data_IF_760702097442
#
_entry.id   IF_760702097442
#
_cell.length_a   1.000
_cell.length_b   1.000
_cell.length_c   1.000
_cell.angle_alpha   90.00
_cell.angle_beta   90.00
_cell.angle_gamma   90.00
#
_symmetry.space_group_name_H-M   'P 1'
#
loop_
_entity.id
_entity.type
_entity.pdbx_description
1 polymer ?
#
# COMPACT_ATOMS: atom_id res chain seq x y z
N UNK A 1 -10.07 -19.62 10.84
CA UNK A 1 -9.97 -19.28 9.71
C UNK A 1 -10.13 -17.59 9.97
N UNK A 2 -8.52 -16.94 9.58
CA UNK A 2 -8.19 -15.40 9.98
C UNK A 2 -9.05 -14.88 8.53
N UNK A 3 -9.82 -13.80 9.37
CA UNK A 3 -10.33 -12.67 8.31
C UNK A 3 -8.98 -11.71 8.46
N UNK A 4 -8.94 -10.78 7.05
CA UNK A 4 -7.96 -10.13 6.43
C UNK A 4 -9.05 -8.98 6.03
N UNK A 5 -9.19 -7.63 6.21
CA UNK A 5 -9.90 -6.66 5.94
C UNK A 5 -8.56 -5.63 4.86
N UNK A 6 -9.15 -5.78 3.42
CA UNK A 6 -8.52 -4.92 2.49
C UNK A 6 -9.37 -3.47 1.50
N UNK A 7 -9.20 -2.92 2.16
CA UNK A 7 -9.69 -1.60 1.51
C UNK A 7 -9.08 -0.53 0.10
N UNK A 8 -9.85 -0.75 -1.02
CA UNK A 8 -9.07 -0.09 -2.45
C UNK A 8 -9.57 1.03 -2.69
N UNK A 9 -8.83 2.14 -2.56
CA UNK A 9 -8.62 3.21 -2.82
C UNK A 9 -8.35 4.06 -4.26
N UNK A 10 -8.27 4.83 -4.56
CA UNK A 10 -7.89 5.77 -6.14
C UNK A 10 -9.21 6.28 -6.85
N UNK A 11 -8.28 7.13 -7.61
CA UNK A 11 -9.33 8.05 -8.37
C UNK A 11 -10.69 7.44 -9.35
N UNK A 12 -11.60 7.72 -9.21
CA UNK A 12 -13.04 7.42 -10.28
C UNK A 12 -12.29 7.33 -11.27
N UNK A 13 -12.82 5.77 -11.99
CA UNK A 13 -12.49 4.69 -13.23
C UNK A 13 -11.70 4.34 -13.47
N UNK A 14 -10.64 4.68 -12.58
CA UNK A 14 -9.28 3.78 -12.54
C UNK A 14 -9.50 2.03 -12.70
N UNK A 15 -10.64 1.73 -12.09
CA UNK A 15 -10.80 0.16 -12.63
C UNK A 15 -10.94 -0.94 -11.07
N UNK A 16 -10.65 -0.33 -9.80
CA UNK A 16 -11.06 -0.26 -8.63
C UNK A 16 -12.64 -1.95 -8.34
N UNK A 17 -13.70 -1.08 -8.78
CA UNK A 17 -14.75 -2.21 -8.83
C UNK A 17 -14.38 -3.54 -9.88
N UNK A 18 -14.10 -3.02 -10.93
CA UNK A 18 -13.47 -4.40 -12.27
C UNK A 18 -12.83 -5.06 -11.69
N UNK A 19 -11.67 -4.40 -11.32
CA UNK A 19 -10.50 -5.62 -10.28
C UNK A 19 -11.29 -6.50 -9.30
N UNK A 20 -12.19 -5.91 -8.37
CA UNK A 20 -12.84 -6.33 -7.42
C UNK A 20 -13.55 -7.91 -7.39
N UNK A 21 -15.06 -7.39 -8.81
CA UNK A 21 -15.59 -7.82 -9.33
C UNK A 21 -14.74 -9.34 -10.34
N UNK A 22 -13.84 -9.14 -11.10
CA UNK A 22 -12.68 -9.97 -11.54
C UNK A 22 -12.08 -10.86 -10.91
N UNK A 23 -12.03 -10.63 -9.83
CA UNK A 23 -11.17 -11.80 -8.71
C UNK A 23 -11.98 -12.57 -8.30
N UNK A 24 -13.17 -11.92 -7.86
CA UNK A 24 -14.51 -12.64 -7.31
C UNK A 24 -15.14 -13.16 -8.05
N UNK A 25 -15.66 -12.83 -9.37
CA UNK A 25 -16.68 -13.70 -10.16
C UNK A 25 -15.82 -14.45 -11.16
N UNK A 26 -14.20 -13.87 -11.19
CA UNK A 26 -13.55 -14.35 -12.65
C UNK A 26 -14.34 -14.39 -13.90
N UNK A 27 -14.94 -13.03 -13.64
CA UNK A 27 -15.40 -12.10 -14.60
C UNK A 27 -15.20 -10.91 -15.06
N UNK A 28 -14.74 -10.08 -16.56
CA UNK A 28 -15.33 -8.89 -16.10
C UNK A 28 -16.65 -7.97 -16.04
N UNK A 29 -16.83 -7.19 -15.43
CA UNK A 29 -17.88 -6.81 -15.67
C UNK A 29 -18.50 -5.95 -17.31
N UNK A 30 -19.79 -5.94 -17.47
CA UNK A 30 -19.90 -5.35 -18.76
C UNK A 30 -20.19 -3.87 -18.78
N UNK A 31 -20.83 -3.31 -18.05
CA UNK A 31 -21.85 -2.57 -17.64
C UNK A 31 -20.62 -1.69 -16.57
N UNK A 32 -20.33 -0.42 -16.61
CA UNK A 32 -19.95 0.70 -16.13
C UNK A 32 -20.42 0.97 -15.22
N UNK A 33 -20.95 0.81 -13.84
CA UNK A 33 -22.04 1.34 -12.20
C UNK A 33 -21.12 2.28 -11.45
N UNK A 34 -21.07 3.45 -11.83
CA UNK A 34 -20.35 4.28 -10.55
C UNK A 34 -20.44 3.70 -8.96
N UNK A 35 -19.71 3.40 -8.63
CA UNK A 35 -19.49 2.89 -7.22
C UNK A 35 -19.53 3.75 -6.54
N UNK A 36 -20.20 3.85 -5.39
CA UNK A 36 -20.59 4.58 -3.94
C UNK A 36 -19.90 4.11 -2.82
N UNK A 37 -20.49 2.83 -2.59
CA UNK A 37 -19.21 1.83 -2.12
C UNK A 37 -19.96 0.39 -1.85
N UNK A 38 -19.02 -0.64 -1.88
CA UNK A 38 -18.87 -2.27 -1.71
C UNK A 38 -18.65 -2.94 -1.34
N UNK A 39 -19.21 -3.81 -0.98
CA UNK A 39 -18.41 -5.56 -0.31
C UNK A 39 -18.60 -6.73 -0.59
N UNK A 40 -16.98 -6.92 -1.18
CA UNK A 40 -16.86 -8.15 -1.70
C UNK A 40 -16.28 -9.14 -0.53
N UNK A 41 -16.59 -10.70 -0.79
CA UNK A 41 -15.52 -11.67 0.57
C UNK A 41 -15.59 -12.70 -0.80
N UNK A 42 -13.76 -13.06 -0.69
CA UNK A 42 -12.92 -14.07 -0.83
C UNK A 42 -12.89 -15.27 0.12
N UNK A 43 -13.10 -16.24 0.32
CA UNK A 43 -12.45 -17.42 0.86
C UNK A 43 -11.41 -18.50 0.19
N UNK A 44 -9.71 -17.87 0.11
CA UNK A 44 -8.76 -18.48 -0.47
C UNK A 44 -8.07 -18.94 0.40
N UNK A 45 -7.04 -20.01 -0.07
CA UNK A 45 -6.14 -20.97 0.98
C UNK A 45 -4.73 -20.44 0.13
N UNK A 46 -3.81 -20.10 1.05
CA UNK A 46 -2.45 -19.49 1.21
C UNK A 46 -1.64 -19.94 2.03
N UNK A 47 -0.54 -20.51 1.50
CA UNK A 47 0.41 -21.24 2.21
C UNK A 47 -0.48 -22.62 3.04
N UNK A 48 -1.22 -23.12 2.64
CA UNK A 48 -2.22 -24.00 3.44
C UNK A 48 -3.32 -23.45 4.07
N UNK A 49 -3.08 -22.21 5.18
CA UNK A 49 -4.22 -21.54 5.95
C UNK A 49 -5.69 -20.75 5.09
N UNK A 50 -6.74 -21.40 5.60
CA UNK A 50 -7.46 -21.09 4.76
C UNK A 50 -7.84 -19.31 5.49
N UNK A 51 -7.93 -18.56 4.90
CA UNK A 51 -8.27 -16.95 5.13
C UNK A 51 -9.61 -16.80 4.29
N UNK A 52 -10.14 -15.99 5.03
CA UNK A 52 -11.81 -14.96 4.64
C UNK A 52 -11.04 -13.47 4.35
N UNK A 53 -11.33 -13.13 2.83
CA UNK A 53 -10.45 -12.00 2.22
C UNK A 53 -11.63 -10.61 2.78
N UNK A 54 -11.91 -9.99 3.02
CA UNK A 54 -13.17 -9.07 2.95
C UNK A 54 -12.19 -7.95 1.49
N UNK A 55 -13.31 -7.32 1.11
CA UNK A 55 -12.72 -6.23 0.03
C UNK A 55 -13.57 -5.09 -0.23
N UNK A 56 -13.08 -4.09 0.63
CA UNK A 56 -13.70 -2.87 0.80
C UNK A 56 -14.17 -1.96 -0.58
N UNK A 57 -14.82 -1.94 -1.50
CA UNK A 57 -14.83 -0.87 -2.76
C UNK A 57 -15.15 0.36 -2.33
N UNK A 58 -14.12 1.23 -2.71
CA UNK A 58 -14.42 2.74 -2.38
C UNK A 58 -14.90 3.82 -3.35
N UNK A 59 -15.96 4.62 -3.49
CA UNK A 59 -15.95 5.57 -4.06
C UNK A 59 -14.78 6.21 -4.56
N UNK A 60 -13.86 6.51 -5.88
CA UNK A 60 -12.98 8.07 -6.03
C UNK A 60 -13.17 9.17 -6.10
N UNK A 61 -14.38 9.34 -6.41
CA UNK A 61 -14.93 10.86 -6.49
C UNK A 61 -14.75 11.98 -5.42
N UNK A 62 -14.71 13.10 -5.30
CA UNK A 62 -14.34 14.05 -4.34
C UNK A 62 -15.99 14.09 -3.52
N UNK A 63 -16.90 13.47 -3.90
CA UNK A 63 -18.30 14.04 -3.39
C UNK A 63 -18.10 13.51 -1.84
N UNK A 64 -17.30 11.99 -2.14
CA UNK A 64 -17.22 10.76 -1.03
C UNK A 64 -16.26 11.07 -0.22
N UNK A 65 -14.90 11.99 -0.70
CA UNK A 65 -13.91 12.78 0.47
C UNK A 65 -14.27 12.08 1.79
N UNK A 66 -15.54 13.13 2.27
CA UNK A 66 -16.38 12.88 4.11
C UNK A 66 -16.42 11.77 4.26
N UNK A 67 -17.01 10.82 3.10
CA UNK A 67 -17.41 9.35 3.36
C UNK A 67 -16.78 8.21 3.64
N UNK A 68 -15.70 8.45 2.59
CA UNK A 68 -14.97 7.36 2.28
C UNK A 68 -13.94 6.63 3.52
N UNK A 69 -13.53 7.74 4.68
CA UNK A 69 -12.84 7.26 5.58
C UNK A 69 -13.44 6.63 6.72
N UNK A 70 -15.05 6.63 6.46
CA UNK A 70 -15.91 5.64 7.53
C UNK A 70 -15.79 4.04 7.29
N UNK A 71 -14.62 3.79 6.21
CA UNK A 71 -14.33 2.44 5.35
C UNK A 71 -13.54 2.00 5.84
N UNK A 72 -12.37 2.82 6.77
CA UNK A 72 -10.60 2.32 6.93
C UNK A 72 -10.71 1.91 8.28
N UNK A 73 -11.92 2.27 9.13
CA UNK A 73 -11.36 1.64 10.62
C UNK A 73 -11.03 -0.31 10.50
N UNK A 74 -10.45 -0.98 10.86
CA UNK A 74 -9.63 -2.26 11.50
C UNK A 74 -9.03 -2.87 9.63
N UNK A 75 -8.79 -1.59 8.97
CA UNK A 75 -8.27 -2.16 7.89
C UNK A 75 -7.04 -2.67 7.71
N UNK A 76 -6.00 -3.88 7.38
CA UNK A 76 -4.76 -4.42 7.67
C UNK A 76 -4.20 -4.33 6.34
N UNK A 77 -5.13 -4.01 4.90
CA UNK A 77 -3.79 -3.24 3.90
C UNK A 77 -4.94 -2.62 3.06
N UNK A 78 -4.08 -1.67 2.65
CA UNK A 78 -5.10 -0.92 1.37
C UNK A 78 -4.67 -0.80 0.20
N UNK A 79 -5.40 -1.33 -0.78
CA UNK A 79 -4.56 -1.06 -2.19
C UNK A 79 -4.80 0.06 -3.04
N UNK A 80 -3.62 1.06 -3.26
CA UNK A 80 -3.74 2.23 -3.93
C UNK A 80 -3.71 2.29 -5.07
N UNK A 81 -5.05 1.87 -6.02
CA UNK A 81 -5.30 2.24 -7.37
C UNK A 81 -4.93 3.06 -8.01
N UNK A 82 -4.13 3.16 -8.92
CA UNK A 82 -4.20 4.26 -10.11
C UNK A 82 -4.18 3.20 -11.52
N UNK A 83 -4.50 3.85 -12.87
CA UNK A 83 -4.54 3.33 -13.68
C UNK A 83 -3.11 3.80 -15.10
N UNK A 84 -2.66 2.94 -15.56
CA UNK A 84 -1.38 3.03 -15.80
C UNK A 84 -1.40 3.70 -17.45
N UNK A 85 -2.66 3.95 -17.56
CA UNK A 85 -3.32 4.77 -18.88
C UNK A 85 -3.60 6.20 -18.61
N UNK A 86 -3.82 6.69 -17.21
CA UNK A 86 -4.31 7.63 -16.77
C UNK A 86 -2.98 8.26 -16.15
N UNK A 87 -1.85 9.28 -16.59
CA UNK A 87 -0.73 10.06 -15.93
C UNK A 87 -1.12 10.96 -14.38
N UNK A 88 -2.87 11.06 -14.49
CA UNK A 88 -3.42 12.39 -13.54
C UNK A 88 -3.75 11.51 -12.23
N UNK A 89 -4.13 9.96 -12.76
CA UNK A 89 -4.55 9.21 -11.16
C UNK A 89 -3.52 8.31 -10.86
N UNK A 90 -1.95 8.39 -11.31
CA UNK A 90 -1.00 8.39 -11.00
C UNK A 90 0.03 9.33 -9.84
N UNK A 91 -0.62 10.60 -10.99
CA UNK A 91 0.07 11.61 -9.61
C UNK A 91 -0.86 11.71 -8.20
N UNK A 92 -2.16 11.67 -8.56
CA UNK A 92 -3.14 11.32 -7.83
C UNK A 92 -2.78 10.37 -6.00
N UNK A 93 -1.71 9.44 -6.57
CA UNK A 93 -1.78 9.08 -5.59
C UNK A 93 -0.84 9.69 -4.09
N UNK A 94 0.11 10.29 -4.75
CA UNK A 94 1.32 11.03 -3.71
C UNK A 94 0.58 11.83 -3.00
N UNK A 95 -0.31 13.12 -4.51
CA UNK A 95 -0.81 13.92 -3.66
C UNK A 95 -2.30 14.15 -2.81
N UNK A 96 -3.00 13.00 -3.38
CA UNK A 96 -4.01 12.85 -2.80
C UNK A 96 -4.63 11.45 -1.87
N UNK A 97 -4.11 10.25 -2.33
CA UNK A 97 -4.64 9.15 -1.83
C UNK A 97 -3.73 8.67 -0.73
N UNK A 98 -2.50 8.54 -0.66
CA UNK A 98 -1.59 7.99 0.15
C UNK A 98 -1.68 9.16 1.66
N UNK A 99 -1.77 10.31 1.33
CA UNK A 99 -1.84 11.64 2.89
C UNK A 99 -3.29 11.37 3.17
N UNK A 100 -4.76 10.93 2.71
CA UNK A 100 -5.54 10.85 3.00
C UNK A 100 -5.63 9.17 3.78
N UNK A 101 -5.27 8.19 3.21
CA UNK A 101 -4.70 7.05 3.86
C UNK A 101 -4.15 6.89 4.81
N UNK A 102 -3.06 7.60 5.30
CA UNK A 102 -2.08 7.90 6.43
C UNK A 102 -2.80 9.09 7.53
N UNK A 103 -3.54 10.05 6.70
CA UNK A 103 -4.54 10.76 8.02
C UNK A 103 -5.26 9.64 8.94
N UNK A 104 -5.98 8.92 8.29
CA UNK A 104 -7.02 8.52 8.82
C UNK A 104 -6.60 6.46 9.26
N UNK A 105 -5.29 6.50 9.40
CA UNK A 105 -4.74 5.24 9.14
C UNK A 105 -3.62 5.03 10.31
N UNK A 106 -3.25 3.80 11.14
CA UNK A 106 -2.29 3.97 12.13
C UNK A 106 -0.56 3.87 11.15
N UNK A 107 0.10 4.27 11.82
CA UNK A 107 1.08 4.56 10.67
C UNK A 107 2.33 3.65 10.48
N UNK A 108 1.93 2.65 10.73
CA UNK A 108 1.97 1.17 10.41
C UNK A 108 1.37 0.97 9.03
N UNK A 109 0.34 1.07 8.86
CA UNK A 109 -0.36 0.77 7.40
C UNK A 109 0.30 -0.49 6.73
N UNK A 110 -0.25 -0.97 6.52
CA UNK A 110 0.71 -1.02 4.84
C UNK A 110 -0.12 -0.84 3.74
N UNK A 111 0.17 -0.50 2.59
CA UNK A 111 -0.02 0.18 1.21
C UNK A 111 0.45 -0.73 0.00
N UNK A 112 -0.54 -1.21 -0.54
CA UNK A 112 0.21 -1.70 -2.07
C UNK A 112 -0.50 -1.03 -2.96
N UNK A 113 0.48 -0.45 -3.67
CA UNK A 113 0.42 -0.07 -5.04
C UNK A 113 -0.10 -0.89 -6.21
N UNK A 114 -1.02 -0.48 -6.56
CA UNK A 114 -1.44 -1.02 -7.93
C UNK A 114 -2.01 -0.51 -8.82
N UNK A 115 -1.23 -0.86 -10.18
CA UNK A 115 -1.14 -0.29 -11.46
C UNK A 115 -2.37 -0.81 -12.73
N UNK A 116 -3.70 -0.33 -12.86
CA UNK A 116 -4.42 -1.50 -13.52
C UNK A 116 -4.05 -0.82 -15.06
N UNK A 117 -5.41 -1.48 -15.52
CA UNK A 117 -5.43 -1.87 -16.88
C UNK A 117 -3.92 -1.81 -17.70
N UNK A 118 -3.20 -2.52 -17.11
CA UNK A 118 -2.29 -3.08 -18.07
C UNK A 118 -2.26 -3.52 -19.30
N UNK A 119 -3.04 -3.79 -19.44
CA UNK A 119 -3.50 -4.30 -21.02
C UNK A 119 -3.62 -3.28 -22.18
N UNK A 120 -4.09 -2.43 -21.44
CA UNK A 120 -3.79 -0.92 -22.49
C UNK A 120 -2.95 0.18 -22.55
N UNK A 121 -1.36 -0.45 -21.85
CA UNK A 121 -0.40 0.26 -22.28
C UNK A 121 -0.28 -0.08 -23.38
N UNK A 122 -0.09 -0.78 -24.40
CA UNK A 122 0.50 -0.84 -26.26
C UNK A 122 -0.73 -0.83 -26.65
N UNK A 123 -1.71 -0.06 -26.50
CA UNK A 123 -2.82 -0.13 -27.01
C UNK A 123 -2.88 1.18 -28.30
N UNK A 124 -2.90 0.73 -29.18
CA UNK A 124 -2.44 1.80 -30.25
C UNK A 124 -3.78 3.00 -30.26
N UNK A 125 -4.97 2.87 -30.05
CA UNK A 125 -6.16 3.98 -29.56
C UNK A 125 -5.90 4.47 -28.82
N UNK A 126 -5.76 3.53 -27.28
CA UNK A 126 -5.07 4.81 -26.11
C UNK A 126 -3.94 5.09 -26.43
N UNK A 127 -2.58 4.80 -27.40
CA UNK A 127 -1.51 5.65 -27.30
C UNK A 127 -1.52 6.56 -28.02
N UNK A 128 -2.12 6.60 -28.95
CA UNK A 128 -2.92 7.96 -29.98
C UNK A 128 -3.50 9.10 -29.55
N UNK A 129 -4.34 8.46 -28.07
CA UNK A 129 -5.09 9.87 -27.94
C UNK A 129 -4.24 10.57 -26.42
N UNK A 130 -3.36 9.52 -26.02
CA UNK A 130 -2.64 9.98 -24.81
C UNK A 130 -1.78 11.05 -25.76
N UNK A 131 -1.26 10.65 -26.45
CA UNK A 131 -0.39 11.69 -27.62
C UNK A 131 -0.38 12.89 -27.78
N UNK A 132 -2.08 12.65 -28.38
CA UNK A 132 -2.56 14.06 -29.14
C UNK A 132 -2.73 14.95 -27.79
N UNK A 133 -2.92 14.72 -26.32
CA UNK A 133 -2.47 14.78 -25.27
C UNK A 133 -1.12 15.30 -24.45
N UNK A 134 -0.22 14.91 -25.16
CA UNK A 134 0.99 15.35 -24.90
C UNK A 134 1.42 14.21 -23.63
N UNK A 135 0.39 13.25 -23.63
CA UNK A 135 0.47 12.16 -22.24
C UNK A 135 1.58 10.87 -22.59
N UNK A 136 1.80 10.52 -21.86
CA UNK A 136 2.21 9.16 -22.04
C UNK A 136 2.05 7.81 -21.17
N UNK A 137 1.86 6.71 -21.24
CA UNK A 137 1.49 5.67 -20.32
C UNK A 137 2.64 5.73 -19.02
N UNK A 138 2.29 5.29 -18.35
CA UNK A 138 2.79 5.02 -17.14
C UNK A 138 3.46 3.90 -16.96
N UNK A 139 5.39 3.62 -17.08
CA UNK A 139 5.93 2.43 -16.58
C UNK A 139 5.77 2.01 -15.76
N UNK A 140 6.45 0.35 -15.78
CA UNK A 140 6.28 -0.13 -14.90
C UNK A 140 7.76 0.35 -13.45
N UNK A 141 8.10 0.42 -14.12
CA UNK A 141 9.52 0.88 -13.57
C UNK A 141 9.03 2.81 -12.57
N UNK A 142 8.63 3.62 -13.14
CA UNK A 142 7.67 4.53 -12.50
C UNK A 142 6.60 4.00 -11.50
N UNK A 143 6.25 2.85 -11.90
CA UNK A 143 5.44 2.80 -10.84
C UNK A 143 5.91 1.75 -9.53
N UNK A 144 6.94 1.08 -9.98
CA UNK A 144 8.21 0.74 -8.70
C UNK A 144 8.74 1.90 -8.18
N UNK A 145 9.24 2.83 -9.29
CA UNK A 145 10.25 4.07 -7.87
C UNK A 145 8.49 4.90 -7.18
N UNK A 146 7.47 4.96 -7.64
CA UNK A 146 6.54 5.90 -6.80
C UNK A 146 6.36 5.06 -5.12
N UNK A 147 6.17 3.55 -5.30
CA UNK A 147 6.21 2.69 -4.32
C UNK A 147 6.87 3.04 -3.10
N UNK A 148 8.18 3.03 -3.38
CA UNK A 148 9.26 3.43 -2.61
C UNK A 148 9.37 4.49 -1.96
N UNK A 149 9.09 5.63 -3.11
CA UNK A 149 8.93 6.96 -2.43
C UNK A 149 7.68 7.32 -1.62
N UNK A 150 6.72 6.55 -1.54
CA UNK A 150 5.18 6.88 -0.25
C UNK A 150 5.30 5.76 0.27
N UNK A 151 6.29 4.49 0.56
CA UNK A 151 6.49 3.74 1.34
C UNK A 151 5.77 2.33 1.13
N UNK A 152 5.28 2.30 -0.23
CA UNK A 152 4.12 0.86 0.00
C UNK A 152 4.87 -0.11 0.57
N UNK A 153 4.06 -1.25 0.35
CA UNK A 153 5.03 -2.17 0.85
C UNK A 153 5.52 -3.08 -0.42
N UNK A 154 4.94 -3.21 -1.60
CA UNK A 154 5.36 -2.81 -3.56
C UNK A 154 4.56 -2.64 -3.73
N UNK A 155 4.47 -2.84 -5.29
CA UNK A 155 4.14 -2.62 -6.89
C UNK A 155 3.44 -3.81 -7.64
N UNK A 156 2.38 -3.59 -7.90
CA UNK A 156 1.88 -4.38 -8.83
C UNK A 156 1.26 -4.44 -9.82
N UNK A 157 1.34 -4.56 -10.82
CA UNK A 157 0.25 -4.46 -12.04
C UNK A 157 -0.79 -5.45 -12.57
N UNK A 158 -1.92 -5.35 -13.19
CA UNK A 158 -3.01 -6.37 -13.15
C UNK A 158 -4.02 -5.50 -14.31
N UNK A 159 -4.36 -6.10 -15.01
CA UNK A 159 -5.83 -6.12 -16.19
C UNK A 159 -6.49 -6.96 -15.38
N UNK A 160 -8.26 -6.15 -15.13
CA UNK A 160 -9.27 -6.45 -14.77
C UNK A 160 -10.15 -7.39 -16.08
N UNK A 161 -9.70 -6.83 -17.41
CA UNK A 161 -10.33 -7.35 -18.53
C UNK A 161 -9.81 -8.82 -19.19
N UNK A 162 -8.13 -8.72 -18.80
CA UNK A 162 -7.33 -9.84 -19.27
C UNK A 162 -7.31 -11.07 -18.42
N UNK A 163 -7.71 -10.93 -16.94
CA UNK A 163 -7.49 -11.42 -15.87
C UNK A 163 -6.18 -11.37 -15.31
N UNK A 164 -5.37 -10.83 -16.02
CA UNK A 164 -3.90 -10.86 -15.69
C UNK A 164 -3.33 -10.46 -14.60
N UNK A 165 -2.70 -10.63 -13.81
CA UNK A 165 -1.89 -10.10 -12.13
C UNK A 165 -2.85 -10.23 -10.93
N UNK A 166 -4.16 -10.93 -11.36
CA UNK A 166 -5.35 -9.78 -10.34
C UNK A 166 -5.04 -11.34 -9.04
N UNK A 167 -4.76 -12.46 -9.81
CA UNK A 167 -4.56 -13.19 -8.66
C UNK A 167 -2.95 -13.29 -7.86
N UNK A 168 -1.86 -12.43 -8.44
CA UNK A 168 -0.76 -12.20 -8.04
C UNK A 168 -0.84 -11.25 -7.00
N UNK A 169 -1.29 -10.27 -7.40
CA UNK A 169 -1.76 -9.06 -6.53
C UNK A 169 -2.67 -9.78 -5.03
N UNK A 170 -3.48 -10.18 -5.02
CA UNK A 170 -4.64 -10.83 -3.80
C UNK A 170 -3.56 -11.95 -3.23
N UNK A 171 -3.13 -12.55 -3.75
CA UNK A 171 -1.81 -13.22 -2.69
C UNK A 171 -0.86 -12.34 -2.19
N UNK A 172 -0.04 -11.35 -3.13
CA UNK A 172 0.87 -11.08 -2.61
C UNK A 172 0.22 -10.08 -1.20
N UNK A 173 -1.03 -9.05 -1.65
CA UNK A 173 -1.68 -8.62 -0.41
C UNK A 173 -1.67 -9.71 0.82
N UNK A 174 -2.51 -10.34 0.77
CA UNK A 174 -2.78 -11.31 1.73
C UNK A 174 -1.65 -11.73 2.67
N UNK A 175 -0.17 -12.17 1.74
CA UNK A 175 0.97 -12.38 2.22
C UNK A 175 1.51 -11.56 2.65
N UNK A 176 1.49 -10.12 2.40
CA UNK A 176 2.25 -8.93 3.05
C UNK A 176 1.17 -8.47 4.72
N UNK A 177 0.22 -9.05 4.70
CA UNK A 177 -0.66 -8.79 6.27
C UNK A 177 0.10 -9.86 6.68
N UNK A 178 0.09 -11.57 6.34
CA UNK A 178 0.36 -12.65 6.85
C UNK A 178 2.09 -12.16 7.57
N UNK A 179 2.88 -11.71 7.10
CA UNK A 179 4.12 -11.53 7.17
C UNK A 179 4.62 -10.27 6.88
N UNK A 180 4.57 -9.10 7.58
CA UNK A 180 4.57 -7.72 7.77
C UNK A 180 6.18 -7.60 7.39
N UNK A 181 6.67 -6.87 6.57
CA UNK A 181 8.27 -6.38 6.33
C UNK A 181 8.67 -5.64 6.99
N UNK A 182 8.74 -5.31 8.07
CA UNK A 182 9.09 -5.19 9.21
C UNK A 182 9.22 -6.08 10.61
N UNK A 183 8.69 -6.84 10.52
CA UNK A 183 9.00 -8.16 11.56
C UNK A 183 10.20 -8.80 10.75
N UNK A 184 10.85 -8.55 9.46
CA UNK A 184 12.13 -9.14 9.50
C UNK A 184 13.32 -8.47 9.54
N UNK A 185 13.50 -7.16 10.36
CA UNK A 185 14.95 -6.73 10.43
C UNK A 185 15.32 -6.95 12.23
N UNK A 186 15.05 -8.10 12.48
CA UNK A 186 15.83 -8.06 14.23
C UNK A 186 17.17 -9.10 13.56
N UNK A 187 18.02 -8.65 13.32
CA UNK A 187 19.42 -9.35 13.39
C UNK A 187 19.72 -10.12 14.75
N UNK A 188 19.47 -11.36 14.93
CA UNK A 188 19.97 -11.98 16.03
C UNK A 188 21.15 -11.44 16.83
N UNK A 189 21.22 -10.92 17.63
CA UNK A 189 22.53 -10.15 18.21
C UNK A 189 23.54 -11.30 18.60
N UNK A 190 24.20 -12.35 18.23
CA UNK A 190 25.30 -13.22 18.55
C UNK A 190 25.91 -12.38 19.80
N UNK A 191 25.36 -12.97 20.82
CA UNK A 191 25.76 -12.81 22.51
C UNK A 191 27.74 -12.85 21.78
N UNK A 192 28.20 -12.19 22.52
CA UNK A 192 30.13 -12.68 22.60
C UNK A 192 30.50 -13.39 23.93
N UNK A 193 30.93 -14.44 23.74
CA UNK A 193 31.78 -15.08 24.58
C UNK A 193 32.69 -14.55 25.48
N UNK A 194 32.46 -13.78 26.67
CA UNK A 194 33.76 -13.63 26.89
C UNK A 194 34.16 -14.45 28.00
N UNK A 195 35.37 -15.40 28.57
CA UNK A 195 36.05 -16.17 29.26
C UNK A 195 37.06 -15.36 29.35
N UNK A 196 36.96 -14.95 31.33
CA UNK A 196 37.83 -13.86 31.71
C UNK A 196 39.15 -13.45 32.09
N UNK A 197 39.85 -12.57 31.92
CA UNK A 197 40.67 -12.43 33.59
C UNK A 197 40.51 -11.06 34.02
N UNK A 198 40.75 -11.40 35.33
CA UNK A 198 41.36 -10.22 36.72
C UNK A 198 42.28 -9.52 36.44
N UNK A 199 42.55 -8.43 36.87
CA UNK A 199 43.04 -7.48 37.08
C UNK A 199 42.46 -5.86 37.81
N UNK A 200 43.32 -5.53 38.99
CA UNK A 200 43.03 -4.84 39.99
C UNK A 200 42.94 -3.52 39.32
N UNK A 201 42.49 -2.63 40.09
CA UNK A 201 42.09 -1.20 40.43
C UNK A 201 43.55 0.02 40.48
N UNK A 202 43.48 1.28 40.12
CA UNK A 202 42.75 1.92 41.14
C UNK A 202 42.14 3.30 41.05
N UNK A 203 41.35 4.01 42.34
CA UNK A 203 40.74 5.59 41.90
C UNK A 203 42.16 6.16 42.23
N UNK A 204 41.85 7.24 41.62
CA UNK A 204 41.51 8.12 42.50
C UNK A 204 41.24 9.44 42.42
N UNK A 205 40.13 10.37 42.98
CA UNK A 205 40.09 12.30 43.02
C UNK A 205 38.66 12.64 42.38
N UNK A 206 38.18 12.84 43.38
CA UNK A 206 36.90 14.37 43.64
C UNK A 206 37.54 15.16 42.84
N UNK A 207 37.21 16.61 42.58
CA UNK A 207 37.28 17.81 42.13
C UNK A 207 35.79 18.63 42.14
N UNK A 208 35.48 19.05 43.30
CA UNK A 208 34.23 19.81 43.36
C UNK A 208 34.53 21.43 42.83
N UNK A 209 33.84 21.94 41.91
CA UNK A 209 33.87 23.33 41.71
C UNK A 209 32.22 23.85 41.39
N UNK A 210 31.74 24.78 42.43
CA UNK A 210 31.51 25.63 42.41
C UNK A 210 30.45 25.97 41.36
N UNK A 211 29.29 26.48 41.60
CA UNK A 211 27.90 27.59 41.05
C UNK A 211 28.53 29.13 40.88
N UNK A 212 28.09 29.44 39.96
CA UNK A 212 27.77 30.83 39.82
C UNK A 212 26.56 30.81 39.35
N UNK A 213 26.00 32.33 40.27
CA UNK A 213 24.43 32.22 39.71
C UNK A 213 24.57 33.87 38.95
N UNK A 214 23.95 34.29 38.38
CA UNK A 214 23.41 35.92 38.23
C UNK A 214 22.45 35.78 37.15
N UNK A 215 20.57 35.79 37.16
CA UNK A 215 20.20 37.53 37.26
C UNK A 215 20.12 37.69 36.41
N UNK A 216 18.61 37.81 35.69
CA UNK A 216 17.73 38.71 35.80
C UNK A 216 18.09 39.99 34.80
N UNK A 217 17.82 40.24 33.99
CA UNK A 217 16.84 41.75 33.23
C UNK A 217 16.66 41.25 32.06
#
# INVERSE_FOLDING_TARGET
>A
MRSIKAVVVGDGGVGKTCLLISYTTNTFPNDYIPTVFDNYSASVMVDGEPIKLGLWDTAGQAEYDRLRPLSYPQTEIFLCCFSVISPTSFQNVKSKWIPEVLHHSPKDILILLVGTKADLRDDMHVLDDLQSKGLKPITEQQGKKLAKEVGAVDYVECSAATQQGIQELFNYAIKAVLNPPHEQHEPAASAPNTSGKTTQSPKPKRKVKRAKKCSIL
#
